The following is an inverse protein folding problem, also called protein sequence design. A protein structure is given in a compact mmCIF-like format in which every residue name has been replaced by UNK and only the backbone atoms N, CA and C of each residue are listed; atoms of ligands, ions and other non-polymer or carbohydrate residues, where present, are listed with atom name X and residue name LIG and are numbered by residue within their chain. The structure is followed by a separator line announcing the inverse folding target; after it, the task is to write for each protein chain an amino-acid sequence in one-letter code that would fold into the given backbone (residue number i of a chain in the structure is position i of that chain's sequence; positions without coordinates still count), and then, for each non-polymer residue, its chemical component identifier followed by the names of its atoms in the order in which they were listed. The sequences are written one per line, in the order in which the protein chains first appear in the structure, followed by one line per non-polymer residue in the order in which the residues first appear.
data_IF_725968560600
#
_entry.id   IF_725968560600
#
_cell.length_a   1.000
_cell.length_b   1.000
_cell.length_c   1.000
_cell.angle_alpha   90.00
_cell.angle_beta   90.00
_cell.angle_gamma   90.00
#
_symmetry.space_group_name_H-M   'P 1'
#
loop_
_entity.id
_entity.type
_entity.pdbx_description
1 polymer ?
#
# COMPACT_ATOMS: atom_id res chain seq x y z
N UNK A 1 14.03 28.81 11.72
CA UNK A 1 14.68 28.01 10.70
C UNK A 1 15.73 27.43 11.28
N UNK A 2 15.44 26.08 11.84
CA UNK A 2 16.16 25.27 13.20
C UNK A 2 17.25 24.54 12.09
N UNK A 3 18.63 25.10 12.62
CA UNK A 3 19.92 24.45 12.23
C UNK A 3 20.29 23.26 12.71
N UNK A 4 20.30 21.78 12.25
CA UNK A 4 20.72 20.50 12.59
C UNK A 4 22.13 20.39 12.44
N UNK A 5 23.15 20.60 13.21
CA UNK A 5 24.20 19.79 13.31
C UNK A 5 24.69 18.45 13.41
N UNK A 6 24.78 18.08 12.52
CA UNK A 6 25.33 16.11 12.48
C UNK A 6 26.86 16.60 12.82
N UNK A 7 27.67 15.81 13.83
CA UNK A 7 29.14 15.26 14.18
C UNK A 7 29.91 14.93 13.13
N UNK A 8 30.57 15.87 12.62
CA UNK A 8 31.77 15.55 11.79
C UNK A 8 32.98 15.39 12.30
N UNK A 9 33.53 14.02 11.29
CA UNK A 9 34.53 14.20 10.86
C UNK A 9 34.73 14.08 9.71
N UNK A 10 35.76 15.11 9.47
CA UNK A 10 35.73 15.07 7.44
C UNK A 10 34.93 16.56 6.91
N UNK A 11 35.33 17.51 6.91
CA UNK A 11 34.56 18.67 5.83
C UNK A 11 33.45 18.71 5.10
N UNK A 12 32.19 18.57 5.65
CA UNK A 12 31.60 18.59 4.49
C UNK A 12 30.21 19.16 4.98
N UNK A 13 29.61 19.61 3.42
CA UNK A 13 29.15 20.72 3.24
C UNK A 13 27.62 20.87 4.03
N UNK A 14 27.51 21.97 4.89
CA UNK A 14 26.37 22.19 5.83
C UNK A 14 25.40 22.16 4.83
N UNK A 15 24.24 21.45 4.84
CA UNK A 15 22.98 20.87 4.24
C UNK A 15 22.08 21.80 4.90
N UNK A 16 21.76 22.48 4.43
CA UNK A 16 20.32 23.54 4.66
C UNK A 16 19.10 22.67 4.57
N UNK A 17 18.60 21.88 5.62
CA UNK A 17 17.42 21.28 5.25
C UNK A 17 16.34 22.46 4.98
N UNK A 18 15.40 22.52 4.67
CA UNK A 18 13.73 23.29 5.10
C UNK A 18 13.27 22.93 5.84
N UNK A 19 12.56 23.57 6.50
CA UNK A 19 11.93 23.23 7.61
C UNK A 19 10.88 22.03 7.03
N UNK A 20 10.82 20.89 7.49
CA UNK A 20 9.95 19.61 6.87
C UNK A 20 8.60 20.07 7.95
N UNK A 21 7.64 20.41 7.55
CA UNK A 21 6.12 20.58 8.08
C UNK A 21 5.37 19.34 7.86
N UNK A 22 5.15 18.38 8.99
CA UNK A 22 5.00 17.17 8.62
C UNK A 22 3.92 17.24 10.18
N UNK A 23 3.18 15.86 9.73
CA UNK A 23 2.56 15.39 11.02
C UNK A 23 2.30 13.90 10.70
N UNK A 24 1.85 12.59 11.85
CA UNK A 24 1.64 11.34 11.71
C UNK A 24 0.02 10.73 11.81
N UNK A 25 -0.46 10.13 10.81
CA UNK A 25 -1.51 9.17 11.15
C UNK A 25 -1.46 7.77 11.34
N UNK A 26 -1.24 7.45 12.66
CA UNK A 26 -1.64 5.95 12.54
C UNK A 26 -3.17 5.53 13.17
N UNK A 27 -2.76 4.55 12.19
CA UNK A 27 -4.00 3.47 12.33
C UNK A 27 -3.85 2.31 12.83
N UNK A 28 -4.57 2.06 13.92
CA UNK A 28 -4.63 1.09 14.96
C UNK A 28 -5.96 0.58 15.18
N UNK A 29 -5.85 -1.36 16.19
CA UNK A 29 -6.97 -1.91 16.90
C UNK A 29 -6.34 -1.57 18.16
N UNK A 30 -5.83 -1.01 18.77
CA UNK A 30 -5.28 -0.43 20.12
C UNK A 30 -4.79 -1.43 20.89
N UNK A 31 -4.45 -2.96 19.96
CA UNK A 31 -4.14 -4.04 20.48
C UNK A 31 -2.36 -4.77 20.13
N UNK A 32 -1.77 -3.68 19.12
CA UNK A 32 -0.26 -4.28 18.72
C UNK A 32 0.99 -4.51 20.12
N UNK A 33 0.44 -3.90 21.29
CA UNK A 33 1.63 -4.07 22.40
C UNK A 33 2.71 -3.08 22.46
N UNK A 34 3.64 -4.64 22.26
CA UNK A 34 5.31 -4.11 22.33
C UNK A 34 5.84 -3.73 20.83
N UNK A 35 5.03 -3.68 19.72
CA UNK A 35 4.87 -3.21 18.24
C UNK A 35 4.70 -2.36 18.24
N UNK A 36 3.72 -1.57 18.91
CA UNK A 36 3.22 -0.62 18.90
C UNK A 36 4.31 0.47 19.60
N UNK A 37 5.30 -0.47 20.84
CA UNK A 37 5.77 0.61 21.43
C UNK A 37 7.56 0.82 20.51
N UNK A 38 7.38 0.10 19.76
CA UNK A 38 8.59 0.01 18.93
C UNK A 38 8.36 1.14 17.87
N UNK A 39 7.36 1.21 17.31
CA UNK A 39 6.97 2.79 16.15
C UNK A 39 7.12 4.12 17.40
N UNK A 40 6.42 4.03 18.47
CA UNK A 40 6.36 5.01 19.29
C UNK A 40 7.96 5.34 19.25
N UNK A 41 8.67 4.59 19.91
CA UNK A 41 10.20 4.64 20.52
C UNK A 41 11.22 5.21 19.19
N UNK A 42 10.80 4.56 17.56
CA UNK A 42 11.28 5.20 16.12
C UNK A 42 10.79 6.48 16.53
N UNK A 43 9.44 7.10 16.73
CA UNK A 43 8.69 8.65 16.35
C UNK A 43 9.96 9.41 17.54
N UNK A 44 9.92 8.79 18.84
CA UNK A 44 10.61 9.50 19.68
C UNK A 44 12.11 9.80 19.11
N UNK A 45 12.59 9.19 18.65
CA UNK A 45 14.32 9.17 17.94
C UNK A 45 14.72 9.61 17.07
N UNK A 46 13.20 10.03 15.79
CA UNK A 46 13.24 10.54 15.33
C UNK A 46 14.36 11.83 14.86
N UNK A 47 14.96 12.26 14.01
CA UNK A 47 15.63 13.82 13.88
C UNK A 47 15.08 14.72 13.47
N UNK A 48 13.82 14.33 12.94
CA UNK A 48 12.53 15.48 12.77
C UNK A 48 11.29 15.10 13.72
N UNK A 49 11.49 15.72 14.35
CA UNK A 49 9.70 15.82 15.41
C UNK A 49 8.63 15.92 14.50
N UNK A 50 7.48 15.55 14.76
CA UNK A 50 6.18 15.88 13.64
C UNK A 50 5.91 17.11 14.66
N UNK A 51 4.82 18.02 14.10
CA UNK A 51 4.13 18.73 14.34
C UNK A 51 2.95 18.14 15.11
N UNK A 52 2.17 17.18 14.80
CA UNK A 52 1.18 16.42 15.77
C UNK A 52 1.35 14.99 15.34
N UNK A 53 0.89 13.83 16.02
CA UNK A 53 0.53 12.57 16.25
C UNK A 53 -1.04 12.29 16.11
N UNK A 54 -1.91 11.52 15.14
CA UNK A 54 -3.10 11.13 14.84
C UNK A 54 -3.23 9.59 15.02
N UNK A 55 -3.68 9.04 15.85
CA UNK A 55 -3.82 8.20 16.38
C UNK A 55 -5.34 7.69 16.07
N UNK A 56 -5.73 6.91 15.28
CA UNK A 56 -7.18 6.93 14.79
C UNK A 56 -7.51 5.20 15.03
N UNK A 57 -8.14 5.35 16.41
CA UNK A 57 -9.05 3.32 16.11
C UNK A 57 -10.20 3.64 15.38
N UNK A 58 -11.07 2.46 15.86
CA UNK A 58 -12.45 1.85 15.54
C UNK A 58 -13.27 2.47 16.95
N UNK A 59 -14.39 3.14 15.87
CA UNK A 59 -15.45 2.82 17.92
C UNK A 59 -15.63 2.05 18.41
N UNK A 60 -15.75 2.05 19.85
CA UNK A 60 -15.84 0.93 20.36
C UNK A 60 -14.40 0.10 21.01
N UNK A 61 -13.36 0.68 20.53
CA UNK A 61 -11.86 0.25 21.15
C UNK A 61 -11.28 1.00 21.89
N UNK A 62 -10.27 0.39 22.87
CA UNK A 62 -9.96 1.05 23.87
C UNK A 62 -8.31 1.88 23.25
N UNK A 63 -8.11 2.93 23.40
CA UNK A 63 -6.69 3.16 23.25
C UNK A 63 -5.76 2.12 23.49
N UNK A 64 -4.10 2.23 22.83
CA UNK A 64 -3.15 1.28 23.25
C UNK A 64 -2.63 1.64 25.13
N UNK A 65 -2.24 0.94 25.37
CA UNK A 65 -1.54 1.26 26.65
C UNK A 65 -0.25 1.83 26.59
N UNK A 66 0.27 1.95 25.53
CA UNK A 66 1.57 2.19 24.79
C UNK A 66 1.09 3.48 24.32
N UNK A 67 1.96 5.07 24.69
CA UNK A 67 1.78 6.23 24.48
C UNK A 67 2.67 7.48 24.51
N UNK A 68 2.83 8.28 23.59
CA UNK A 68 3.63 9.30 23.44
C UNK A 68 3.64 10.37 24.41
N UNK A 69 2.41 10.42 24.40
CA UNK A 69 2.01 11.05 25.86
C UNK A 69 1.71 12.22 24.99
N UNK A 70 1.41 12.55 23.76
CA UNK A 70 1.04 13.73 23.17
C UNK A 70 0.12 13.90 21.98
N UNK A 71 -0.02 12.61 21.47
CA UNK A 71 -0.92 12.15 20.26
C UNK A 71 -2.37 12.57 20.89
N UNK A 72 -2.72 12.60 19.58
CA UNK A 72 -4.28 12.93 19.35
C UNK A 72 -5.07 11.76 18.67
N UNK A 73 -6.11 11.17 20.18
CA UNK A 73 -6.93 9.85 19.61
C UNK A 73 -8.06 10.18 19.08
N UNK A 74 -8.35 9.63 18.13
CA UNK A 74 -9.60 9.94 16.59
C UNK A 74 -10.47 8.30 17.11
N UNK A 75 -11.91 8.78 17.24
CA UNK A 75 -12.37 7.33 17.00
C UNK A 75 -13.35 7.48 15.79
N UNK A 76 -13.48 6.24 14.50
CA UNK A 76 -14.05 6.42 13.78
C UNK A 76 -14.91 5.11 13.36
N UNK A 77 -15.89 4.99 12.41
CA UNK A 77 -15.99 3.39 12.15
C UNK A 77 -15.13 2.85 11.55
N UNK A 78 -15.07 1.36 11.82
CA UNK A 78 -13.99 0.45 11.81
C UNK A 78 -14.05 0.30 9.88
N UNK A 79 -12.86 1.03 9.65
CA UNK A 79 -12.30 0.69 8.12
C UNK A 79 -11.06 1.14 7.87
N UNK A 80 -10.12 0.56 6.91
CA UNK A 80 -9.21 0.09 6.53
C UNK A 80 -8.51 1.38 6.17
N UNK A 81 -9.70 1.83 5.06
CA UNK A 81 -9.52 2.92 4.54
C UNK A 81 -9.93 4.46 4.89
N UNK A 82 -10.94 4.55 5.70
CA UNK A 82 -11.46 5.14 6.24
C UNK A 82 -10.92 5.62 7.42
N UNK A 83 -10.25 4.79 8.45
CA UNK A 83 -9.67 5.34 9.95
C UNK A 83 -8.33 6.51 8.60
N UNK A 84 -7.45 5.87 8.01
CA UNK A 84 -6.42 6.82 7.28
C UNK A 84 -7.05 8.25 6.82
N UNK A 85 -8.36 8.49 6.42
CA UNK A 85 -8.59 9.65 5.73
C UNK A 85 -9.74 10.20 6.81
N UNK A 86 -9.86 9.56 8.29
CA UNK A 86 -10.18 10.11 9.23
C UNK A 86 -9.30 11.22 10.20
N UNK A 87 -7.78 10.62 10.15
CA UNK A 87 -6.63 11.35 10.25
C UNK A 87 -6.30 13.12 9.88
N UNK A 88 -6.80 12.88 8.34
CA UNK A 88 -6.84 13.95 7.72
C UNK A 88 -7.57 15.03 8.19
N UNK A 89 -8.28 15.02 8.84
CA UNK A 89 -9.60 16.11 9.23
C UNK A 89 -9.01 16.95 10.81
N UNK A 90 -7.51 16.19 10.91
CA UNK A 90 -7.18 16.79 12.11
C UNK A 90 -5.42 17.60 11.91
N UNK A 91 -5.02 17.23 10.68
CA UNK A 91 -3.66 17.14 9.55
C UNK A 91 -4.05 18.85 9.04
N UNK A 92 -2.64 19.97 9.44
CA UNK A 92 -2.57 20.84 8.97
C UNK A 92 -1.31 21.15 7.84
N UNK A 93 -0.17 20.25 8.46
CA UNK A 93 0.92 20.20 7.82
C UNK A 93 1.62 19.73 6.47
N UNK A 94 2.30 20.55 5.66
CA UNK A 94 2.13 20.39 4.41
C UNK A 94 2.19 18.70 3.87
N UNK A 95 3.09 17.77 4.90
CA UNK A 95 2.99 16.62 4.46
C UNK A 95 2.26 15.68 5.53
N UNK A 96 2.07 14.23 5.48
CA UNK A 96 1.13 13.40 5.93
C UNK A 96 2.55 12.17 5.76
N UNK A 97 2.90 11.57 7.64
CA UNK A 97 3.67 10.14 7.38
C UNK A 97 2.28 9.54 7.64
N UNK A 98 1.84 8.29 6.86
CA UNK A 98 0.64 7.41 7.14
C UNK A 98 1.79 6.31 8.01
N UNK A 99 0.94 5.96 8.86
CA UNK A 99 1.70 4.11 9.87
C UNK A 99 0.73 3.67 10.11
N UNK A 100 1.22 2.04 10.00
CA UNK A 100 0.07 1.07 10.58
C UNK A 100 1.30 0.85 12.29
N UNK A 101 0.30 0.65 12.91
CA UNK A 101 0.52 0.31 14.10
C UNK A 101 1.64 -0.82 14.33
N UNK A 102 2.56 -1.21 13.65
CA UNK A 102 3.38 -2.30 13.99
C UNK A 102 4.89 -1.95 13.04
N UNK A 103 5.17 -0.53 12.42
CA UNK A 103 6.18 -0.20 12.28
C UNK A 103 7.08 0.70 12.50
N UNK A 104 8.84 -0.15 12.77
CA UNK A 104 9.43 0.43 12.80
C UNK A 104 10.87 1.05 11.96
N UNK A 105 11.64 2.12 12.38
CA UNK A 105 12.60 2.60 11.44
C UNK A 105 13.68 3.51 11.99
N UNK A 106 14.62 3.59 11.39
CA UNK A 106 16.02 4.67 11.48
C UNK A 106 15.10 6.21 11.90
N UNK A 107 16.30 6.82 13.06
CA UNK A 107 16.22 8.05 13.37
C UNK A 107 16.30 9.21 12.08
N UNK A 108 17.10 8.79 10.94
CA UNK A 108 16.88 9.76 9.82
C UNK A 108 16.13 9.51 8.95
N UNK A 109 15.15 7.98 8.66
CA UNK A 109 14.05 7.78 7.77
C UNK A 109 13.07 9.07 7.32
N UNK A 110 12.69 9.93 8.18
CA UNK A 110 11.40 11.13 7.57
C UNK A 110 12.31 12.04 6.44
N UNK A 111 14.02 12.61 7.19
CA UNK A 111 14.61 13.30 6.72
C UNK A 111 14.73 12.53 5.05
N UNK A 112 14.87 10.84 4.99
CA UNK A 112 15.37 10.58 3.62
C UNK A 112 13.92 10.32 2.84
N UNK A 113 12.89 10.43 3.49
CA UNK A 113 11.33 10.27 2.53
C UNK A 113 11.16 12.12 2.21
N UNK A 114 11.45 12.55 3.04
CA UNK A 114 11.17 13.97 2.65
C UNK A 114 11.89 14.42 1.39
N UNK A 115 12.98 14.11 1.11
CA UNK A 115 13.42 14.93 0.33
C UNK A 115 13.62 14.77 -0.86
N UNK A 116 13.12 13.95 -1.31
CA UNK A 116 12.31 13.79 -3.32
C UNK A 116 11.03 14.68 -2.72
N UNK A 117 10.49 14.64 -2.07
CA UNK A 117 9.24 16.15 -2.08
C UNK A 117 9.93 17.20 -1.73
N UNK A 118 10.62 17.41 -1.27
CA UNK A 118 11.22 18.85 -0.73
C UNK A 118 12.06 19.29 -2.57
N UNK A 119 12.66 18.26 -3.36
CA UNK A 119 13.05 18.42 -4.27
C UNK A 119 12.03 18.35 -5.34
N UNK A 120 10.80 18.42 -4.87
CA UNK A 120 9.48 18.62 -5.79
C UNK A 120 9.89 17.27 -7.24
N UNK A 121 10.13 16.07 -6.60
CA UNK A 121 10.50 15.17 -8.22
C UNK A 121 9.33 14.22 -7.71
N UNK A 122 8.65 14.16 -6.36
CA UNK A 122 7.59 13.47 -5.94
C UNK A 122 6.87 13.70 -5.28
N UNK A 123 5.46 13.36 -4.96
CA UNK A 123 4.52 13.79 -4.64
C UNK A 123 4.06 12.76 -3.01
N UNK A 124 4.89 11.09 -2.94
CA UNK A 124 4.72 10.33 -2.16
C UNK A 124 6.07 9.62 -2.17
N UNK A 125 6.43 9.22 -1.45
CA UNK A 125 7.50 8.07 -1.38
C UNK A 125 7.03 7.36 0.05
N UNK A 126 7.81 5.95 -0.14
CA UNK A 126 8.21 5.12 0.80
C UNK A 126 9.41 4.46 0.81
N UNK A 127 9.61 3.68 2.04
CA UNK A 127 10.67 2.85 2.19
C UNK A 127 10.55 1.96 1.06
N UNK A 128 11.49 0.38 1.12
CA UNK A 128 11.81 -0.72 0.02
C UNK A 128 10.65 -1.91 1.04
N UNK A 129 10.00 -2.46 0.90
CA UNK A 129 9.49 -3.57 1.14
C UNK A 129 9.63 -4.65 0.36
N UNK A 130 10.62 -5.58 0.12
CA UNK A 130 10.71 -6.57 -0.41
C UNK A 130 10.23 -7.91 0.05
N UNK A 131 9.71 -7.89 1.24
CA UNK A 131 9.09 -8.98 2.03
C UNK A 131 8.00 -9.31 1.54
N UNK A 132 7.35 -8.84 0.32
CA UNK A 132 5.89 -8.86 -0.14
C UNK A 132 6.02 -9.27 -1.60
N UNK A 133 7.58 -9.12 -1.77
CA UNK A 133 7.39 -9.93 -2.88
C UNK A 133 7.72 -11.37 -3.27
N UNK A 134 7.26 -12.43 -3.92
CA UNK A 134 7.76 -14.13 -4.24
C UNK A 134 9.21 -14.39 -3.58
N UNK A 135 8.94 -14.83 -3.19
CA UNK A 135 10.69 -15.38 -2.11
C UNK A 135 11.27 -16.97 -2.93
N UNK A 136 10.23 -17.13 -3.62
CA UNK A 136 11.01 -18.71 -4.41
C UNK A 136 11.09 -18.57 -6.12
N UNK A 137 11.78 -18.91 -6.62
CA UNK A 137 11.62 -19.46 -8.22
C UNK A 137 10.58 -19.69 -8.84
N UNK A 138 10.04 -20.69 -7.92
CA UNK A 138 8.32 -21.16 -8.78
C UNK A 138 7.89 -20.17 -8.76
N UNK A 139 7.55 -19.30 -7.49
CA UNK A 139 6.53 -18.55 -7.43
C UNK A 139 6.55 -17.32 -8.22
N UNK A 140 8.17 -17.08 -8.46
CA UNK A 140 8.42 -16.21 -9.70
C UNK A 140 7.50 -16.62 -11.43
N UNK A 141 8.17 -17.59 -11.44
CA UNK A 141 7.69 -18.15 -12.60
C UNK A 141 6.24 -18.51 -12.93
N UNK A 142 5.62 -18.79 -12.07
CA UNK A 142 4.15 -18.83 -12.33
C UNK A 142 3.58 -17.59 -12.19
N UNK A 143 4.03 -16.38 -11.41
CA UNK A 143 3.84 -15.25 -11.83
C UNK A 143 4.21 -14.81 -12.85
N UNK A 144 4.90 -15.15 -14.13
CA UNK A 144 5.31 -14.26 -15.27
C UNK A 144 4.16 -15.65 -16.06
N UNK A 145 4.00 -16.70 -15.83
CA UNK A 145 3.32 -17.60 -17.04
C UNK A 145 1.80 -17.20 -16.44
N UNK A 146 1.04 -17.09 -15.21
CA UNK A 146 0.01 -15.98 -15.01
C UNK A 146 -0.34 -14.74 -14.90
N UNK A 147 0.48 -13.61 -15.78
CA UNK A 147 0.42 -12.38 -15.86
C UNK A 147 0.11 -11.57 -14.21
N UNK A 148 0.33 -12.63 -13.17
CA UNK A 148 -0.14 -12.06 -11.93
C UNK A 148 0.85 -11.66 -11.34
N UNK A 149 1.96 -11.71 -10.78
CA UNK A 149 2.98 -10.69 -10.49
C UNK A 149 4.20 -11.65 -10.38
N UNK A 150 5.04 -10.57 -11.22
CA UNK A 150 6.55 -11.04 -11.88
C UNK A 150 7.42 -10.24 -11.81
N UNK A 151 8.68 -10.90 -11.68
CA UNK A 151 9.98 -9.62 -12.00
C UNK A 151 9.78 -8.64 -13.54
N UNK A 152 10.10 -7.32 -13.05
CA UNK A 152 10.09 -6.80 -14.46
C UNK A 152 11.36 -7.03 -15.18
N UNK A 153 10.89 -7.44 -16.45
CA UNK A 153 12.03 -7.32 -17.36
C UNK A 153 12.46 -6.15 -17.95
N UNK A 154 11.50 -4.67 -18.34
CA UNK A 154 11.32 -4.29 -19.24
C UNK A 154 11.08 -3.39 -18.50
N UNK A 155 11.04 -2.84 -17.51
CA UNK A 155 11.16 -1.82 -16.37
C UNK A 155 11.53 -1.91 -15.00
N UNK A 156 13.16 -2.35 -15.33
CA UNK A 156 13.82 -2.77 -14.19
C UNK A 156 14.29 -0.98 -13.24
N UNK A 157 13.75 0.19 -13.74
CA UNK A 157 13.68 1.47 -13.04
C UNK A 157 12.42 1.54 -12.35
N UNK A 158 11.93 0.88 -12.23
CA UNK A 158 10.71 0.84 -11.05
C UNK A 158 10.29 -0.05 -10.66
N UNK A 159 10.40 0.47 -8.94
CA UNK A 159 9.88 -0.28 -7.89
C UNK A 159 8.70 -1.44 -8.38
N UNK A 160 7.74 -1.00 -8.63
CA UNK A 160 6.36 -1.84 -9.15
C UNK A 160 5.57 -1.16 -10.36
N UNK A 161 5.56 -2.19 -11.20
CA UNK A 161 4.54 -1.40 -12.20
C UNK A 161 3.35 -2.02 -12.80
N UNK A 162 2.19 -1.49 -12.74
CA UNK A 162 1.16 -2.28 -13.01
C UNK A 162 0.53 -2.47 -14.24
N UNK A 163 0.56 -4.10 -14.23
CA UNK A 163 0.18 -4.82 -15.73
C UNK A 163 -1.07 -4.83 -16.31
N UNK A 164 -1.29 -4.89 -17.49
CA UNK A 164 -3.21 -4.58 -18.00
C UNK A 164 -3.52 -5.52 -17.73
N UNK A 165 -3.07 -6.63 -17.28
CA UNK A 165 -4.30 -7.89 -16.47
C UNK A 165 -4.69 -7.45 -15.38
N UNK A 166 -4.26 -6.50 -14.74
CA UNK A 166 -4.31 -5.77 -13.35
C UNK A 166 -3.52 -6.54 -12.48
N UNK A 167 -2.39 -7.60 -12.60
CA UNK A 167 -1.38 -7.95 -12.11
C UNK A 167 -0.61 -6.93 -12.00
N UNK A 168 0.93 -6.40 -11.27
CA UNK A 168 2.27 -6.64 -11.44
C UNK A 168 3.28 -6.88 -11.20
N UNK A 169 4.07 -6.42 -12.11
CA UNK A 169 5.61 -6.73 -12.39
C UNK A 169 6.45 -6.02 -10.89
N UNK A 170 7.69 -6.35 -9.97
CA UNK A 170 8.33 -5.75 -9.76
C UNK A 170 9.90 -5.94 -10.02
N UNK A 171 10.78 -4.86 -9.40
CA UNK A 171 12.15 -4.80 -9.44
C UNK A 171 12.66 -4.68 -7.86
N UNK A 172 13.74 -5.52 -7.50
CA UNK A 172 14.41 -5.49 -6.29
C UNK A 172 15.84 -4.43 -6.72
N UNK A 173 15.99 -4.02 -5.46
CA UNK A 173 17.12 -3.42 -6.28
C UNK A 173 18.51 -3.41 -4.85
N UNK A 174 19.30 -2.80 -5.00
CA UNK A 174 20.35 -2.49 -3.94
C UNK A 174 19.82 -1.09 -3.05
N UNK A 175 20.32 -1.40 -1.46
CA UNK A 175 19.88 -0.45 -0.88
C UNK A 175 21.20 0.46 -0.03
N UNK A 176 22.04 -0.05 -0.43
CA UNK A 176 22.76 1.06 0.27
C UNK A 176 23.68 2.12 -0.29
N UNK A 177 23.12 2.15 -1.88
CA UNK A 177 22.89 3.92 -2.43
C UNK A 177 21.90 4.46 -2.38
N UNK A 178 21.73 5.97 -2.30
CA UNK A 178 20.09 6.88 -2.23
C UNK A 178 20.22 6.76 -3.34
N UNK A 179 19.26 6.02 -4.36
CA UNK A 179 18.30 6.21 -5.52
C UNK A 179 16.92 6.47 -5.06
N UNK A 180 15.84 7.04 -5.78
CA UNK A 180 14.65 6.91 -5.79
C UNK A 180 13.79 6.04 -7.22
N UNK A 181 13.61 5.06 -6.81
CA UNK A 181 12.67 3.91 -8.02
C UNK A 181 11.10 4.21 -8.30
N UNK A 182 11.02 5.26 -9.21
CA UNK A 182 9.15 5.41 -9.34
C UNK A 182 8.44 4.19 -9.30
N UNK A 183 7.26 4.59 -8.47
CA UNK A 183 6.66 3.26 -8.54
C UNK A 183 4.63 3.63 -8.54
N UNK A 184 4.13 2.34 -9.54
CA UNK A 184 2.80 2.32 -9.11
C UNK A 184 2.18 1.54 -8.33
N UNK A 185 2.72 0.87 -7.54
CA UNK A 185 2.16 0.17 -5.83
C UNK A 185 3.30 0.20 -4.66
N UNK A 186 2.31 0.34 -3.73
CA UNK A 186 3.68 0.23 -2.67
C UNK A 186 2.51 -0.19 -1.27
N UNK A 187 3.55 -0.67 -0.39
CA UNK A 187 2.57 -1.16 0.88
C UNK A 187 1.80 -0.42 1.30
N UNK A 188 0.47 -0.48 1.52
CA UNK A 188 0.36 1.22 2.36
C UNK A 188 0.38 1.25 3.93
N UNK A 189 1.50 0.47 4.06
CA UNK A 189 1.96 0.37 5.85
C UNK A 189 2.45 1.13 6.29
N UNK A 190 3.59 2.23 5.67
CA UNK A 190 4.37 2.97 5.63
C UNK A 190 4.51 4.08 4.55
N UNK A 191 3.90 5.36 4.53
CA UNK A 191 4.58 6.56 3.32
C UNK A 191 3.89 7.90 3.45
N UNK A 192 5.21 8.51 3.37
CA UNK A 192 5.20 10.19 2.92
C UNK A 192 4.61 10.52 2.09
N UNK A 193 3.77 11.33 2.27
CA UNK A 193 2.80 12.19 1.15
C UNK A 193 2.26 13.39 1.67
N UNK A 194 2.31 14.54 0.36
CA UNK A 194 1.77 15.59 0.38
C UNK A 194 0.52 15.45 0.87
N UNK A 195 0.01 16.10 2.23
CA UNK A 195 -1.15 16.06 2.75
C UNK A 195 -2.21 16.75 1.68
N UNK A 196 -2.14 17.43 0.84
CA UNK A 196 -3.27 17.75 -0.23
C UNK A 196 -3.32 16.64 -1.16
N UNK A 197 -2.44 16.31 -1.69
CA UNK A 197 -2.33 15.41 -2.49
C UNK A 197 -3.12 13.78 -2.20
N UNK A 198 -3.10 13.59 -0.84
CA UNK A 198 -4.04 12.57 -0.65
C UNK A 198 -5.37 12.86 -0.36
N UNK A 199 -6.00 14.23 0.20
CA UNK A 199 -7.04 14.95 0.30
C UNK A 199 -7.69 14.51 -1.21
N UNK A 200 -6.94 14.75 -2.45
CA UNK A 200 -7.22 15.28 -4.08
C UNK A 200 -7.43 13.79 -4.33
N UNK A 201 -7.03 12.11 -3.83
CA UNK A 201 -7.28 11.01 -4.56
C UNK A 201 -8.74 10.86 -4.26
N UNK A 202 -9.75 11.24 -3.64
CA UNK A 202 -11.19 10.87 -3.27
C UNK A 202 -11.03 9.35 -2.50
N UNK A 203 -10.21 8.84 -1.83
CA UNK A 203 -10.67 7.50 -1.67
C UNK A 203 -11.58 7.02 -0.76
N UNK A 204 -12.26 7.82 -0.74
CA UNK A 204 -13.67 7.73 0.02
C UNK A 204 -14.75 7.07 -1.04
N UNK A 205 -14.67 7.52 -2.44
CA UNK A 205 -15.51 6.85 -3.47
C UNK A 205 -14.97 5.37 -3.65
N UNK A 206 -13.81 4.94 -2.81
CA UNK A 206 -13.56 3.96 -3.27
C UNK A 206 -13.89 2.42 -1.92
N UNK A 207 -14.16 2.80 -1.06
CA UNK A 207 -14.50 2.62 0.31
C UNK A 207 -15.75 1.09 0.18
N UNK A 208 -16.79 2.11 -0.80
CA UNK A 208 -17.94 0.63 -0.66
C UNK A 208 -17.85 -0.62 -1.28
N UNK A 209 -16.74 -0.51 -2.15
CA UNK A 209 -15.88 -2.33 -3.03
C UNK A 209 -15.17 -2.51 -2.10
N UNK A 210 -14.25 -1.30 -2.04
CA UNK A 210 -13.36 -1.97 -0.91
C UNK A 210 -13.96 -2.67 0.40
N UNK A 211 -14.24 -2.59 1.05
CA UNK A 211 -15.11 -2.64 1.81
C UNK A 211 -16.15 -4.42 2.01
N UNK A 212 -15.95 -4.37 0.88
CA UNK A 212 -16.82 -5.41 0.36
C UNK A 212 -16.17 -6.76 0.67
N UNK A 213 -14.50 -6.69 0.63
CA UNK A 213 -13.26 -7.87 1.04
C UNK A 213 -13.30 -7.98 2.07
N UNK A 214 -12.92 -8.75 2.86
CA UNK A 214 -12.37 -8.27 4.47
C UNK A 214 -10.83 -7.41 4.21
N UNK A 215 -10.75 -6.86 5.49
CA UNK A 215 -9.66 -5.93 5.03
C UNK A 215 -9.17 -4.99 4.22
N UNK A 216 -10.29 -4.73 3.22
CA UNK A 216 -10.10 -3.84 2.36
C UNK A 216 -8.82 -4.20 1.21
N UNK A 217 -8.90 -5.43 1.03
CA UNK A 217 -7.75 -5.81 0.38
C UNK A 217 -7.11 -5.11 -1.11
N UNK A 218 -6.10 -4.69 -1.50
CA UNK A 218 -5.77 -4.50 -2.45
C UNK A 218 -6.05 -2.55 -2.03
N UNK A 219 -6.52 -1.99 -0.82
CA UNK A 219 -6.65 -0.53 -0.72
C UNK A 219 -5.32 0.32 -1.15
N UNK A 220 -4.33 -0.82 -1.12
CA UNK A 220 -2.66 0.34 -1.32
C UNK A 220 -2.74 0.07 -2.79
N UNK A 221 -2.78 -0.69 -3.72
CA UNK A 221 -2.96 -0.67 -5.20
C UNK A 221 -3.76 0.42 -5.88
N UNK A 222 -5.13 0.39 -4.89
CA UNK A 222 -5.63 1.53 -5.71
C UNK A 222 -5.37 2.94 -5.24
N UNK A 223 -4.80 2.92 -4.11
CA UNK A 223 -4.67 4.28 -3.95
C UNK A 223 -3.23 4.89 -4.44
N UNK A 224 -2.16 4.44 -4.60
CA UNK A 224 -0.99 4.09 -5.50
C UNK A 224 -1.00 4.40 -7.29
N UNK A 225 -2.28 3.71 -7.48
CA UNK A 225 -2.53 3.93 -9.07
C UNK A 225 -3.19 5.12 -9.26
N UNK A 226 -4.52 5.36 -7.87
CA UNK A 226 -5.14 6.53 -8.16
C UNK A 226 -3.91 7.70 -8.37
N UNK A 227 -3.08 7.93 -7.74
CA UNK A 227 -1.88 9.07 -7.27
C UNK A 227 -1.64 9.03 -8.75
N UNK A 228 -0.72 8.03 -9.23
CA UNK A 228 -0.52 8.07 -10.37
C UNK A 228 -1.23 8.55 -11.81
N UNK A 229 -2.60 8.17 -11.90
CA UNK A 229 -3.38 8.02 -12.73
C UNK A 229 -3.79 10.08 -12.68
N UNK A 230 -4.00 10.19 -11.47
CA UNK A 230 -3.64 11.79 -11.44
C UNK A 230 -2.82 12.84 -11.91
N UNK A 231 -1.67 12.08 -12.62
CA UNK A 231 -0.38 12.74 -12.58
C UNK A 231 0.67 13.28 -11.14
N UNK A 232 0.12 12.56 -10.16
CA UNK A 232 1.48 12.58 -9.25
C UNK A 232 1.86 11.52 -9.39
N UNK A 233 3.53 11.62 -8.98
CA UNK A 233 4.44 10.90 -8.60
C UNK A 233 4.93 9.96 -7.38
N UNK A 234 5.12 9.07 -7.55
CA UNK A 234 5.26 7.93 -6.25
C UNK A 234 6.92 7.69 -6.35
N UNK A 235 7.60 7.13 -5.50
CA UNK A 235 8.79 6.50 -4.99
C UNK A 235 9.33 5.65 -4.23
N UNK A 236 9.84 4.94 -4.68
CA UNK A 236 11.11 4.01 -3.24
C UNK A 236 12.28 5.23 -3.24
N UNK A 237 12.44 5.24 -2.21
CA UNK A 237 13.64 5.85 -1.38
C UNK A 237 14.79 4.69 -1.15
N UNK A 238 15.50 4.17 -1.69
CA UNK A 238 16.15 2.48 -1.15
C UNK A 238 17.14 2.56 -0.45
N UNK A 239 17.84 3.71 0.32
CA UNK A 239 18.08 3.96 1.42
C UNK A 239 17.43 3.94 2.53
N UNK A 240 15.95 4.61 2.56
CA UNK A 240 14.73 4.79 3.98
C UNK A 240 14.43 3.18 4.20
N UNK A 241 14.72 2.23 4.85
CA UNK A 241 14.63 1.28 5.54
C UNK A 241 13.56 1.53 6.80
N UNK A 242 12.50 0.25 6.64
CA UNK A 242 11.53 0.47 7.91
C UNK A 242 11.37 -1.46 7.94
N UNK A 243 11.06 -1.85 9.24
CA UNK A 243 10.74 -2.95 9.39
C UNK A 243 9.09 -2.78 9.53
N UNK A 244 8.65 -3.65 8.62
CA UNK A 244 6.85 -4.15 9.16
C UNK A 244 6.98 -5.77 10.26
N UNK A 245 6.69 -5.25 11.87
CA UNK A 245 6.80 -6.28 12.76
C UNK A 245 5.60 -7.27 12.34
N UNK A 246 4.72 -7.22 11.96
CA UNK A 246 3.23 -7.88 11.88
C UNK A 246 2.88 -8.29 12.64
N UNK A 247 2.33 -7.48 13.52
CA UNK A 247 1.28 -7.73 14.95
C UNK A 247 0.15 -8.30 15.22
N UNK A 248 -0.24 -9.37 13.31
CA UNK A 248 -1.54 -10.41 13.75
C UNK A 248 -2.51 -9.52 14.20
N UNK A 249 -2.65 -8.36 14.52
CA UNK A 249 -3.72 -8.16 15.15
C UNK A 249 -5.26 -8.30 14.29
N UNK A 250 -4.84 -8.21 13.15
CA UNK A 250 -6.30 -8.69 12.33
C UNK A 250 -6.33 -10.38 11.90
N UNK A 251 -5.51 -10.88 12.10
CA UNK A 251 -5.36 -12.45 11.85
C UNK A 251 -5.74 -13.03 12.89
N UNK A 252 -6.69 -14.57 12.83
CA UNK A 252 -7.61 -14.88 13.55
C UNK A 252 -6.28 -16.49 13.15
N UNK A 253 -5.89 -17.19 14.46
CA UNK A 253 -5.85 -18.30 14.29
C UNK A 253 -5.10 -19.20 13.24
N UNK A 254 -4.10 -20.04 13.52
CA UNK A 254 -3.04 -20.50 12.19
C UNK A 254 -3.37 -21.92 11.95
N UNK A 255 -4.61 -22.87 12.48
CA UNK A 255 -4.67 -24.00 12.11
C UNK A 255 -5.50 -23.89 10.98
N UNK A 256 -6.54 -23.04 10.47
CA UNK A 256 -7.56 -23.25 9.48
C UNK A 256 -6.88 -22.93 8.09
N UNK A 257 -6.92 -23.78 7.09
CA UNK A 257 -6.55 -23.09 5.79
C UNK A 257 -7.28 -21.65 5.43
N UNK A 258 -6.53 -20.43 5.69
CA UNK A 258 -7.37 -19.43 5.55
C UNK A 258 -8.08 -18.88 3.70
N UNK A 259 -9.15 -19.50 3.88
CA UNK A 259 -9.60 -19.32 2.56
C UNK A 259 -9.73 -17.92 1.88
N UNK A 260 -9.69 -16.98 3.10
CA UNK A 260 -10.29 -14.96 3.26
C UNK A 260 -9.39 -14.53 2.12
N UNK A 261 -7.36 -14.55 2.25
CA UNK A 261 -7.21 -13.90 1.32
C UNK A 261 -7.09 -14.23 -0.04
N UNK A 262 -7.09 -15.78 -0.60
CA UNK A 262 -7.47 -16.07 -1.61
C UNK A 262 -8.67 -16.02 -2.78
N UNK A 263 -9.82 -15.17 -1.67
CA UNK A 263 -11.11 -15.45 -2.28
C UNK A 263 -10.87 -13.91 -2.70
N UNK A 264 -10.28 -12.90 -1.26
CA UNK A 264 -10.12 -11.10 -1.78
C UNK A 264 -9.07 -11.01 -2.91
N UNK A 265 -8.39 -11.98 -3.34
CA UNK A 265 -7.59 -12.19 -4.27
C UNK A 265 -8.37 -12.01 -5.87
N UNK A 266 -9.26 -13.25 -5.64
CA UNK A 266 -9.39 -12.92 -7.11
C UNK A 266 -10.71 -12.33 -7.45
N UNK A 267 -11.68 -11.66 -6.04
CA UNK A 267 -12.54 -10.61 -6.12
C UNK A 267 -12.08 -9.17 -6.91
N UNK A 268 -10.70 -8.85 -6.02
CA UNK A 268 -9.78 -7.58 -6.31
C UNK A 268 -9.55 -7.15 -7.95
N UNK A 269 -8.42 -8.80 -7.96
CA UNK A 269 -8.07 -8.53 -9.42
C UNK A 269 -9.04 -8.39 -10.27
N UNK A 270 -10.47 -8.40 -10.17
CA UNK A 270 -11.89 -8.63 -11.35
C UNK A 270 -12.34 -6.77 -11.13
N UNK A 271 -12.43 -6.75 -10.31
CA UNK A 271 -12.51 -5.27 -9.75
C UNK A 271 -11.97 -4.09 -10.00
N UNK A 272 -10.66 -4.23 -9.31
CA UNK A 272 -9.93 -3.38 -9.82
C UNK A 272 -9.37 -3.11 -11.60
N UNK A 273 -9.40 -4.49 -12.08
CA UNK A 273 -9.16 -4.12 -13.42
C UNK A 273 -10.26 -3.49 -14.56
N UNK A 274 -11.43 -4.07 -14.01
CA UNK A 274 -12.39 -2.93 -14.33
C UNK A 274 -12.68 -2.17 -14.53
N UNK A 275 -12.82 -1.35 -13.27
CA UNK A 275 -12.83 -0.12 -12.34
C UNK A 275 -11.18 0.92 -13.19
N UNK A 276 -10.47 0.09 -12.84
CA UNK A 276 -8.87 1.34 -13.29
C UNK A 276 -7.96 0.86 -14.82
N UNK A 277 -8.52 -0.06 -15.24
CA UNK A 277 -7.97 -0.49 -16.54
C UNK A 277 -8.83 -0.29 -17.67
N UNK A 278 -10.09 -0.87 -17.35
CA UNK A 278 -10.56 -1.04 -18.82
C UNK A 278 -11.79 -0.07 -18.84
N UNK A 279 -12.30 0.48 -17.64
CA UNK A 279 -13.50 1.47 -18.24
C UNK A 279 -12.57 2.87 -18.50
N UNK A 280 -11.68 2.85 -17.53
CA UNK A 280 -11.04 4.02 -17.33
C UNK A 280 -9.91 4.15 -19.10
N UNK A 281 -9.80 3.56 -19.54
CA UNK A 281 -9.30 3.11 -20.84
C UNK A 281 -10.07 3.75 -21.96
N UNK A 282 -9.02 5.15 -22.16
CA UNK A 282 -10.27 5.78 -23.55
C UNK A 282 -10.02 4.88 -25.06
N UNK A 283 -9.10 4.40 -24.98
CA UNK A 283 -8.94 3.97 -26.88
C UNK A 283 -9.59 2.66 -26.49
N UNK A 284 -10.35 2.47 -27.64
CA UNK A 284 -11.11 1.45 -27.86
C UNK A 284 -10.57 0.10 -28.20
N UNK A 285 -9.47 0.14 -29.39
CA UNK A 285 -8.53 -0.48 -29.18
C UNK A 285 -7.73 -1.50 -27.94
N UNK A 286 -7.23 -0.16 -27.00
CA UNK A 286 -6.94 -0.01 -26.04
C UNK A 286 -7.82 -0.96 -25.16
N UNK A 287 -8.65 -1.33 -25.02
CA UNK A 287 -10.00 -1.86 -24.30
C UNK A 287 -9.86 -3.40 -24.50
N UNK A 288 -9.88 -3.15 -25.95
CA UNK A 288 -9.52 -4.52 -26.26
C UNK A 288 -8.33 -5.67 -26.09
N UNK A 289 -7.43 -5.03 -25.79
CA UNK A 289 -5.80 -5.69 -25.55
C UNK A 289 -6.20 -5.62 -24.10
N UNK A 290 -6.88 -4.73 -23.11
CA UNK A 290 -6.80 -4.96 -21.77
C UNK A 290 -7.51 -5.79 -21.76
N UNK A 291 -8.84 -6.65 -22.20
CA UNK A 291 -9.43 -7.74 -22.17
C UNK A 291 -8.96 -8.74 -22.57
N UNK A 292 -8.55 -8.86 -23.43
CA UNK A 292 -7.28 -10.11 -23.59
C UNK A 292 -6.35 -10.04 -22.62
N UNK A 293 -5.82 -9.54 -22.13
CA UNK A 293 -4.73 -9.45 -21.07
C UNK A 293 -5.69 -10.10 -19.52
N UNK A 294 -7.04 -9.66 -19.60
CA UNK A 294 -7.39 -10.23 -18.69
C UNK A 294 -8.16 -11.66 -18.90
N UNK A 295 -8.60 -12.29 -19.98
CA UNK A 295 -8.86 -13.40 -20.29
C UNK A 295 -7.49 -14.26 -20.33
N UNK A 296 -6.18 -13.38 -20.78
CA UNK A 296 -4.97 -14.75 -20.35
C UNK A 296 -5.09 -14.90 -18.94
N UNK A 297 -5.32 -14.22 -17.99
CA UNK A 297 -4.80 -13.75 -17.00
C UNK A 297 -5.78 -15.11 -15.92
N UNK A 298 -7.10 -14.90 -16.88
CA UNK A 298 -8.22 -15.85 -15.97
C UNK A 298 -8.13 -17.56 -16.38
N UNK A 299 -7.76 -17.75 -17.59
CA UNK A 299 -7.52 -18.76 -17.89
C UNK A 299 -6.06 -19.41 -17.38
N UNK A 300 -4.96 -18.75 -17.86
CA UNK A 300 -3.58 -19.34 -17.21
C UNK A 300 -3.72 -19.33 -15.54
N UNK A 301 -4.22 -18.61 -14.68
CA UNK A 301 -4.86 -18.40 -13.26
C UNK A 301 -5.18 -19.83 -12.88
N UNK A 302 -6.30 -20.03 -13.79
CA UNK A 302 -7.26 -21.26 -13.26
C UNK A 302 -6.52 -22.66 -13.89
N UNK A 303 -5.72 -22.59 -14.86
CA UNK A 303 -5.11 -23.65 -15.09
C UNK A 303 -4.05 -23.78 -14.10
N UNK A 304 -3.13 -23.31 -14.30
CA UNK A 304 -1.87 -23.12 -12.92
C UNK A 304 -2.49 -23.42 -11.42
N UNK A 305 -3.80 -22.98 -10.94
CA UNK A 305 -4.07 -23.40 -9.52
C UNK A 305 -4.82 -24.50 -9.45
N UNK A 306 -5.22 -25.10 -10.58
CA UNK A 306 -6.20 -26.66 -11.01
C UNK A 306 -5.08 -27.43 -10.78
N UNK A 307 -4.29 -27.37 -11.62
CA UNK A 307 -2.77 -28.01 -11.65
C UNK A 307 -2.02 -28.44 -10.11
N UNK A 308 -2.03 -27.27 -9.41
CA UNK A 308 -1.43 -27.15 -8.16
C UNK A 308 -2.43 -28.21 -7.44
N UNK A 309 -3.76 -27.97 -7.28
CA UNK A 309 -4.71 -28.42 -6.67
C UNK A 309 -4.81 -30.33 -6.95
N UNK A 310 -4.64 -30.69 -8.08
CA UNK A 310 -4.27 -31.67 -8.02
C UNK A 310 -3.13 -32.31 -7.69
N UNK A 311 -1.91 -31.91 -7.62
CA UNK A 311 -0.97 -32.24 -7.58
C UNK A 311 -0.60 -32.17 -5.93
N UNK A 312 -1.04 -31.36 -5.15
CA UNK A 312 -0.68 -30.83 -4.06
C UNK A 312 -2.05 -30.87 -2.84
N UNK A 313 -2.39 -32.34 -2.07
CA UNK A 313 -3.41 -32.27 -1.10
C UNK A 313 -3.62 -30.95 -0.29
N UNK A 314 -4.67 -30.76 -0.33
CA UNK A 314 -4.94 -29.65 0.64
C UNK A 314 -4.84 -28.45 -0.22
N UNK A 315 -5.06 -27.98 -1.49
CA UNK A 315 -4.85 -26.94 -2.00
C UNK A 315 -6.02 -26.21 -2.60
N UNK A 316 -7.08 -27.34 -2.53
CA UNK A 316 -8.53 -27.74 -2.78
C UNK A 316 -9.26 -26.18 -2.35
N UNK A 317 -9.05 -26.09 -1.38
CA UNK A 317 -9.50 -24.96 -0.70
C UNK A 317 -9.27 -23.63 -1.30
N UNK A 318 -8.53 -23.62 -1.52
CA UNK A 318 -7.53 -22.52 -1.99
C UNK A 318 -8.18 -22.20 -2.85
N UNK A 319 -8.35 -23.20 -4.39
CA UNK A 319 -8.38 -22.80 -5.72
C UNK A 319 -10.27 -22.49 -5.60
N UNK A 320 -10.80 -23.19 -4.92
CA UNK A 320 -12.64 -22.96 -4.86
C UNK A 320 -12.44 -21.48 -4.12
N UNK A 321 -11.56 -21.22 -3.20
CA UNK A 321 -11.62 -19.46 -3.02
C UNK A 321 -11.67 -19.09 -4.11
N UNK A 322 -10.54 -18.93 -4.72
CA UNK A 322 -10.00 -17.84 -5.47
C UNK A 322 -11.29 -17.93 -6.84
N UNK A 323 -11.52 -19.24 -7.12
CA UNK A 323 -12.80 -18.77 -8.11
C UNK A 323 -13.87 -18.41 -7.74
N UNK A 324 -14.30 -18.88 -6.58
CA UNK A 324 -15.51 -17.76 -5.49
C UNK A 324 -15.43 -16.36 -5.89
N UNK A 325 -14.04 -15.65 -5.64
CA UNK A 325 -13.85 -14.46 -5.59
C UNK A 325 -13.75 -14.15 -6.83
N UNK A 326 -13.22 -14.55 -8.12
CA UNK A 326 -13.53 -14.35 -9.13
C UNK A 326 -15.15 -14.22 -10.21
N UNK A 327 -15.49 -14.90 -9.27
CA UNK A 327 -17.21 -14.92 -9.60
C UNK A 327 -17.91 -13.78 -9.66
N UNK A 328 -17.43 -13.79 -7.77
CA UNK A 328 -17.97 -13.00 -7.16
C UNK A 328 -18.04 -11.22 -7.69
N UNK A 329 -16.38 -11.23 -8.06
CA UNK A 329 -16.27 -10.14 -9.04
C UNK A 329 -16.47 -9.40 -10.36
N UNK A 330 -16.99 -10.46 -10.87
CA UNK A 330 -17.45 -10.58 -12.32
C UNK A 330 -19.33 -9.92 -11.99
N UNK A 331 -19.64 -10.91 -10.92
CA UNK A 331 -21.37 -10.57 -10.58
C UNK A 331 -21.49 -9.25 -9.78
N UNK A 332 -20.36 -8.87 -9.33
CA UNK A 332 -20.25 -7.11 -8.65
C UNK A 332 -20.45 -6.35 -9.93
N UNK A 333 -19.33 -6.29 -10.49
CA UNK A 333 -19.09 -5.53 -11.99
C UNK A 333 -20.24 -5.20 -12.91
N UNK A 334 -21.32 -6.07 -12.52
CA UNK A 334 -22.93 -5.81 -13.25
C UNK A 334 -23.59 -5.54 -11.98
N UNK A 335 -23.53 -5.48 -11.10
CA UNK A 335 -24.56 -4.90 -10.27
C UNK A 335 -25.19 -3.56 -10.15
N UNK A 336 -25.92 -3.30 -9.80
CA UNK A 336 -26.10 -1.65 -9.71
C UNK A 336 -25.65 -1.42 -8.74
N UNK A 337 -25.16 -1.88 -7.84
CA UNK A 337 -24.27 -1.02 -6.24
C UNK A 337 -22.84 -0.39 -7.25
N UNK A 338 -22.65 -1.35 -8.02
CA UNK A 338 -21.16 -0.95 -8.84
C UNK A 338 -21.39 0.01 -9.61
N UNK A 339 -22.59 0.19 -10.75
CA UNK A 339 -22.87 1.07 -11.34
C UNK A 339 -23.55 2.33 -10.55
N UNK A 340 -23.44 2.04 -9.56
CA UNK A 340 -23.72 3.29 -8.85
C UNK A 340 -22.56 3.97 -8.20
N UNK A 341 -21.12 3.32 -8.18
CA UNK A 341 -20.04 3.98 -8.25
C UNK A 341 -19.88 5.48 -8.63
N UNK A 342 -19.13 6.66 -7.66
CA UNK A 342 -18.89 7.35 -8.66
C UNK A 342 -17.85 7.48 -9.67
N UNK A 343 -17.72 8.01 -10.83
CA UNK A 343 -16.85 8.03 -11.96
C UNK A 343 -15.81 8.47 -11.08
N UNK A 344 -14.56 7.63 -11.69
CA UNK A 344 -13.04 8.10 -11.07
C UNK A 344 -13.00 9.02 -11.24
N UNK A 345 -12.74 9.98 -10.37
CA UNK A 345 -12.05 11.10 -10.29
C UNK A 345 -10.49 11.79 -10.65
N UNK A 346 -10.30 12.28 -11.54
CA UNK A 346 -8.50 12.25 -11.48
C UNK A 346 -8.16 13.65 -11.14
#
# INVERSE_FOLDING_TARGET
MVVYEVPQKNRQKVVKYAVISYSIAIRTLGRAGAKYQKLLDSIRNSTVQPEKVVVVLPEGYSKPKEQLGYEVFVHCRKSMVGQRLAALKYIKSEYTLFLDDDISFEPDFILKLAKPLQEKKYDCSTGPLFSFFPASKAGTIAGILTASVSVSLFHRDMYVKILRSGGWSYHTFDTSEERYYPTESFAWTCFFIRTQVMRNLNMEDEIPWLEKNQYAFGDDRVMAYKLVKRGYRACIVSTALYEHNDAKTSTASTEIVNTTPPYCTGFFQIVFWHRFIQDDEPLKFMKVVNSFCIGYWMVSSFAYRLLKAVLTRGYWPIFNAVMRGIKAGIKYIHSDEYLQLPPIRY
#
